data_IF_611895706430
#
_entry.id   IF_611895706430
#
_cell.length_a   1.000
_cell.length_b   1.000
_cell.length_c   1.000
_cell.angle_alpha   90.00
_cell.angle_beta   90.00
_cell.angle_gamma   90.00
#
_symmetry.space_group_name_H-M   'P 1'
#
loop_
_entity.id
_entity.type
_entity.pdbx_description
1 polymer ?
#
# COMPACT_ATOMS: atom_id res chain seq x y z
N UNK A 1 -0.23 -10.36 -4.84
CA UNK A 1 1.10 -10.17 -6.37
C UNK A 1 1.82 -10.26 -6.74
N UNK A 2 2.06 -10.32 -7.96
CA UNK A 2 3.36 -11.13 -8.68
C UNK A 2 4.50 -9.94 -8.28
N UNK A 3 5.74 -10.39 -7.94
CA UNK A 3 6.64 -9.57 -8.13
C UNK A 3 7.08 -8.76 -9.38
N UNK A 4 6.83 -9.58 -10.13
CA UNK A 4 6.80 -9.32 -12.04
C UNK A 4 6.46 -7.85 -12.25
N UNK A 5 4.56 -8.32 -12.09
CA UNK A 5 3.60 -7.11 -11.94
C UNK A 5 4.36 -5.83 -10.85
N UNK A 6 4.69 -5.48 -10.03
CA UNK A 6 5.15 -4.37 -9.03
C UNK A 6 6.43 -4.08 -9.72
N UNK A 7 7.39 -4.42 -10.30
CA UNK A 7 8.49 -4.45 -11.18
C UNK A 7 7.79 -3.53 -12.76
N UNK A 8 6.89 -4.04 -12.85
CA UNK A 8 6.16 -3.14 -14.39
C UNK A 8 5.77 -1.80 -13.84
N UNK A 9 5.06 -1.84 -12.99
CA UNK A 9 4.03 -1.06 -12.50
C UNK A 9 5.13 0.60 -12.16
N UNK A 10 4.97 1.73 -12.84
CA UNK A 10 5.38 3.16 -12.54
C UNK A 10 5.89 3.66 -10.69
N UNK A 11 6.61 4.37 -10.53
CA UNK A 11 6.90 4.63 -9.40
C UNK A 11 5.48 5.20 -8.51
N UNK A 12 5.26 6.02 -9.57
CA UNK A 12 3.79 6.37 -8.57
C UNK A 12 2.42 5.63 -9.03
N UNK A 13 2.32 4.86 -9.15
CA UNK A 13 1.51 4.00 -9.39
C UNK A 13 1.73 2.80 -8.09
N UNK A 14 3.08 2.29 -7.60
CA UNK A 14 3.55 1.84 -6.96
C UNK A 14 3.08 2.39 -5.30
N UNK A 15 3.16 3.71 -5.62
CA UNK A 15 2.47 4.65 -3.96
C UNK A 15 1.05 4.68 -4.39
N UNK A 16 0.48 4.49 -5.25
CA UNK A 16 -0.55 4.30 -5.35
C UNK A 16 -1.36 3.25 -4.81
N UNK A 17 -0.95 1.81 -5.44
CA UNK A 17 -1.02 0.71 -5.03
C UNK A 17 -0.57 0.75 -3.41
N UNK A 18 0.32 0.99 -2.81
CA UNK A 18 0.61 1.19 -1.66
C UNK A 18 0.06 1.96 -0.47
N UNK A 19 -0.81 2.84 -0.97
CA UNK A 19 -1.75 3.48 -0.21
C UNK A 19 -3.13 2.95 -0.19
N UNK A 20 -3.50 2.21 -1.43
CA UNK A 20 -4.65 1.38 -1.34
C UNK A 20 -4.55 0.03 -0.26
N UNK A 21 -3.41 -0.71 -0.59
CA UNK A 21 -3.66 -1.90 0.16
C UNK A 21 -3.18 -1.47 2.05
N UNK A 22 -2.62 -0.35 2.42
CA UNK A 22 -2.96 0.68 3.21
C UNK A 22 -4.34 0.69 4.14
N UNK A 23 -5.19 1.05 3.34
CA UNK A 23 -6.51 1.70 3.70
C UNK A 23 -7.27 -0.06 3.68
N UNK A 24 -6.96 -0.56 2.37
CA UNK A 24 -7.63 -2.12 2.85
C UNK A 24 -7.31 -2.89 3.89
N UNK A 25 -5.83 -2.79 4.37
CA UNK A 25 -5.48 -3.10 5.72
C UNK A 25 -5.95 -2.86 6.83
N UNK A 26 -6.92 -1.45 7.18
CA UNK A 26 -7.21 -0.71 8.15
C UNK A 26 -8.54 -1.27 8.39
N UNK A 27 -9.35 -1.19 6.84
CA UNK A 27 -10.42 -1.76 6.69
C UNK A 27 -10.88 -3.28 7.19
N UNK A 28 -9.81 -4.27 7.11
CA UNK A 28 -10.22 -5.51 7.13
C UNK A 28 -10.04 -5.96 8.54
N UNK A 29 -9.19 -4.75 9.42
CA UNK A 29 -8.38 -5.00 10.85
C UNK A 29 -9.82 -4.31 11.70
N UNK A 30 -10.52 -3.46 10.92
CA UNK A 30 -11.55 -2.88 11.72
C UNK A 30 -12.86 -3.52 11.76
N UNK A 31 -13.16 -4.50 10.44
CA UNK A 31 -14.23 -5.30 10.36
C UNK A 31 -13.55 -6.65 11.49
N UNK A 32 -12.35 -7.11 11.78
CA UNK A 32 -12.31 -7.89 12.67
C UNK A 32 -12.78 -7.78 13.89
N UNK A 33 -12.53 -6.68 14.29
CA UNK A 33 -13.14 -5.96 15.83
C UNK A 33 -14.54 -6.11 15.97
N UNK A 34 -15.33 -6.10 15.04
CA UNK A 34 -16.78 -6.25 15.18
C UNK A 34 -17.38 -7.54 14.76
N UNK A 35 -16.61 -8.24 13.98
CA UNK A 35 -17.69 -9.83 13.00
C UNK A 35 -16.00 -10.23 12.87
N UNK A 36 -16.29 -11.74 12.82
CA UNK A 36 -15.54 -12.55 12.02
C UNK A 36 -15.08 -11.94 10.83
N UNK A 37 -13.72 -12.43 10.20
CA UNK A 37 -13.92 -11.90 9.02
C UNK A 37 -14.18 -13.59 8.14
N UNK A 38 -14.62 -13.34 7.14
CA UNK A 38 -15.17 -14.24 5.89
C UNK A 38 -13.47 -14.67 5.59
N UNK A 39 -12.63 -14.22 4.97
CA UNK A 39 -11.50 -14.42 4.89
C UNK A 39 -9.80 -14.02 5.69
N UNK A 40 -9.93 -14.80 7.00
CA UNK A 40 -8.72 -14.35 7.84
C UNK A 40 -7.27 -13.97 7.05
N UNK A 41 -7.14 -14.61 6.03
CA UNK A 41 -5.86 -14.89 5.10
C UNK A 41 -5.75 -13.27 4.31
N UNK A 42 -7.02 -12.68 4.09
CA UNK A 42 -6.59 -11.48 3.49
C UNK A 42 -6.12 -10.21 4.32
N UNK A 43 -5.88 -10.65 5.81
CA UNK A 43 -4.99 -9.62 6.35
C UNK A 43 -3.41 -9.74 5.78
N UNK A 44 -3.04 -11.39 5.93
CA UNK A 44 -2.12 -11.77 5.83
C UNK A 44 -1.50 -11.70 4.47
N UNK A 45 -2.22 -11.23 3.29
CA UNK A 45 -2.27 -11.06 1.98
C UNK A 45 -1.70 -10.23 1.74
N UNK A 46 -2.40 -8.99 2.47
CA UNK A 46 -2.39 -7.37 2.23
C UNK A 46 -1.08 -7.00 2.67
N UNK A 47 -0.68 -7.44 4.16
CA UNK A 47 0.42 -7.02 4.69
C UNK A 47 1.93 -7.83 3.67
N UNK A 48 1.81 -8.65 2.96
CA UNK A 48 2.64 -9.02 2.59
C UNK A 48 2.77 -8.24 0.75
N UNK A 49 1.45 -7.98 0.33
CA UNK A 49 1.79 -7.06 -0.73
C UNK A 49 2.14 -5.65 -0.19
N UNK A 50 2.25 -5.33 0.78
CA UNK A 50 2.77 -4.01 1.44
C UNK A 50 4.38 -3.81 1.41
N UNK A 51 4.33 -5.43 1.77
CA UNK A 51 6.37 -5.74 2.23
C UNK A 51 7.17 -5.64 0.74
N UNK A 52 6.19 -6.70 -0.06
CA UNK A 52 6.62 -5.97 -1.52
C UNK A 52 6.87 -5.39 -2.15
N UNK A 53 5.90 -4.47 -2.36
CA UNK A 53 5.72 -3.01 -2.48
C UNK A 53 7.12 -2.25 -1.84
N UNK A 54 6.86 -2.45 -0.65
CA UNK A 54 8.03 -1.45 0.22
C UNK A 54 9.90 -1.96 -0.36
N UNK A 55 9.54 -3.30 -0.87
CA UNK A 55 10.79 -3.96 -0.82
C UNK A 55 11.58 -3.28 -2.81
N UNK A 56 10.38 -3.75 -3.42
CA UNK A 56 10.66 -2.63 -4.81
C UNK A 56 10.76 -1.57 -4.55
N UNK A 57 10.62 -0.22 -3.64
CA UNK A 57 10.44 1.24 -3.71
C UNK A 57 11.97 1.31 -3.12
N UNK A 58 12.11 0.60 -1.60
CA UNK A 58 13.52 0.54 -1.44
C UNK A 58 14.31 0.11 -2.26
N UNK A 59 14.53 -1.71 -2.47
CA UNK A 59 15.77 -1.73 -3.30
C UNK A 59 15.91 -1.72 -4.79
N UNK A 60 14.89 -1.26 -5.46
CA UNK A 60 15.28 -1.11 -6.61
C UNK A 60 15.00 0.35 -7.10
N UNK A 61 14.42 1.04 -6.81
CA UNK A 61 13.90 2.50 -7.26
C UNK A 61 14.27 3.46 -6.04
N UNK A 62 15.41 2.66 -5.18
CA UNK A 62 16.85 2.97 -4.46
C UNK A 62 16.03 4.83 -3.61
N UNK A 63 14.70 4.29 -2.98
CA UNK A 63 13.65 5.20 -2.18
C UNK A 63 14.44 5.20 -0.65
N UNK A 64 14.46 6.27 0.25
CA UNK A 64 14.86 6.63 1.21
C UNK A 64 13.67 7.14 1.98
N UNK A 65 13.04 7.74 1.70
CA UNK A 65 12.01 8.48 2.25
C UNK A 65 10.83 7.96 1.84
N UNK A 66 10.16 6.91 2.24
CA UNK A 66 8.91 6.34 1.17
C UNK A 66 7.81 7.09 2.23
N UNK A 67 7.66 6.62 3.58
CA UNK A 67 6.89 7.53 4.37
C UNK A 67 6.84 8.86 3.90
N UNK A 68 7.49 9.45 3.99
CA UNK A 68 7.51 11.45 3.86
C UNK A 68 6.69 11.15 2.37
N UNK A 69 7.54 10.63 1.74
CA UNK A 69 6.30 10.87 0.31
C UNK A 69 5.44 10.61 -0.18
N UNK A 70 4.87 9.24 0.93
CA UNK A 70 3.28 9.10 1.03
C UNK A 70 2.32 10.25 1.42
N UNK A 71 3.16 10.65 2.50
CA UNK A 71 2.47 11.47 3.46
C UNK A 71 2.06 12.92 2.20
N UNK A 72 3.19 13.33 1.43
CA UNK A 72 3.42 14.50 1.11
C UNK A 72 2.72 14.16 -1.00
N UNK A 73 2.19 12.86 -0.90
CA UNK A 73 1.12 12.41 -2.53
C UNK A 73 0.15 12.81 -1.66
N UNK A 74 -0.25 12.12 -0.77
CA UNK A 74 -1.67 11.97 -0.07
C UNK A 74 -2.16 14.09 0.46
N UNK A 75 -1.03 14.30 0.92
CA UNK A 75 -1.72 15.86 1.74
C UNK A 75 -1.65 16.74 0.07
N UNK A 76 -1.08 16.82 -1.34
CA UNK A 76 -1.04 17.22 -2.51
C UNK A 76 -2.40 16.53 -3.10
N UNK A 77 -2.78 15.17 -2.65
CA UNK A 77 -3.97 14.91 -3.73
C UNK A 77 -5.69 15.60 -2.97
N UNK A 78 -5.63 15.71 -2.09
CA UNK A 78 -6.62 16.65 -0.59
C UNK A 78 -6.62 17.82 -1.78
N UNK A 79 -5.30 18.98 -1.42
CA UNK A 79 -5.13 19.90 -2.03
C UNK A 79 -5.95 19.99 -3.78
N UNK A 80 -6.08 19.07 -4.47
CA UNK A 80 -6.66 19.27 -5.67
C UNK A 80 -8.27 18.27 -5.65
N UNK A 81 -8.38 17.99 -4.81
CA UNK A 81 -10.06 17.97 -4.67
C UNK A 81 -10.72 19.04 -3.93
N UNK A 82 -10.57 19.73 -3.76
CA UNK A 82 -11.27 21.33 -3.11
C UNK A 82 -11.21 22.31 -3.79
#
# INVERSE_FOLDING_TARGET
MKIEELRAMKTDELHNELERLRRHLFDLRAQSVTEKLEDPMQVRKARRDIGRILTVLRNQRGEKYIEQRQAHLTAQAARRKG
#
